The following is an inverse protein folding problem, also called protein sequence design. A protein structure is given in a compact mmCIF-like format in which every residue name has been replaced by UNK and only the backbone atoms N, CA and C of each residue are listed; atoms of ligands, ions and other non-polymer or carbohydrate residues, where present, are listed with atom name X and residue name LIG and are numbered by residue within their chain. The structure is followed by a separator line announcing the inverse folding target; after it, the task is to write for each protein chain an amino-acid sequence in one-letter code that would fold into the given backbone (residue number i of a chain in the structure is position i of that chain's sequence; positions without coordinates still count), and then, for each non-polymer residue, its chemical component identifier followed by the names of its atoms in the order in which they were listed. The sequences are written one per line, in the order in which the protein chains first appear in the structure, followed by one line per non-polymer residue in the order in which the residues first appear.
data_IF_125691296081
#
_entry.id   IF_125691296081
#
_cell.length_a   1.000
_cell.length_b   1.000
_cell.length_c   1.000
_cell.angle_alpha   90.00
_cell.angle_beta   90.00
_cell.angle_gamma   90.00
#
_symmetry.space_group_name_H-M   'P 1'
#
loop_
_entity.id
_entity.type
_entity.pdbx_description
1 polymer ?
#
# COMPACT_ATOMS: atom_id res chain seq x y z
N UNK A 1 -14.26 14.11 4.05
CA UNK A 1 -13.41 13.64 5.00
C UNK A 1 -12.91 12.46 3.53
N UNK A 2 -11.87 12.31 3.40
CA UNK A 2 -11.59 11.42 2.61
C UNK A 2 -11.83 10.10 3.74
N UNK A 3 -12.15 8.83 2.91
CA UNK A 3 -12.45 7.40 3.11
C UNK A 3 -10.66 6.99 3.76
N UNK A 4 -10.76 6.35 5.11
CA UNK A 4 -9.92 5.93 5.53
C UNK A 4 -9.43 4.63 4.72
N UNK A 5 -8.11 4.34 4.33
CA UNK A 5 -7.47 3.19 3.39
C UNK A 5 -8.12 1.85 3.81
N UNK A 6 -7.88 2.04 5.52
CA UNK A 6 -8.68 0.33 6.22
C UNK A 6 -9.74 0.19 5.83
N UNK A 7 -10.92 1.24 6.00
CA UNK A 7 -12.42 0.99 5.30
C UNK A 7 -12.70 0.71 3.91
N UNK A 8 -11.78 1.21 3.17
CA UNK A 8 -11.89 1.08 1.63
C UNK A 8 -11.27 -0.28 1.36
N UNK A 9 -10.41 -0.56 1.64
CA UNK A 9 -9.84 -2.21 1.47
C UNK A 9 -10.54 -3.21 2.05
N UNK A 10 -11.51 -3.01 3.05
CA UNK A 10 -12.42 -4.01 3.30
C UNK A 10 -13.69 -3.89 3.06
N UNK A 11 -13.99 -2.63 2.28
CA UNK A 11 -14.87 -2.46 1.46
C UNK A 11 -14.76 -3.16 0.26
N UNK A 12 -13.65 -3.25 -0.32
CA UNK A 12 -13.33 -3.71 -1.65
C UNK A 12 -12.72 -5.53 -1.50
N UNK A 13 -13.01 -6.32 -0.60
CA UNK A 13 -12.87 -7.34 0.04
C UNK A 13 -13.54 -8.51 -1.33
N UNK A 14 -12.46 -8.82 -1.47
CA UNK A 14 -12.42 -9.71 -2.65
C UNK A 14 -12.77 -9.43 -3.97
N UNK A 15 -12.28 -8.33 -4.28
CA UNK A 15 -12.30 -7.47 -5.67
C UNK A 15 -11.50 -7.00 -5.40
N UNK A 16 -10.32 -7.57 -6.47
CA UNK A 16 -8.56 -6.24 -6.54
C UNK A 16 -8.73 -5.50 -7.54
N UNK A 17 -9.84 -5.26 -8.69
CA UNK A 17 -9.79 -4.08 -9.35
C UNK A 17 -10.59 -3.00 -8.58
N UNK A 18 -11.28 -3.14 -7.55
CA UNK A 18 -11.80 -2.15 -6.68
C UNK A 18 -10.88 -2.27 -5.45
N UNK A 19 -9.94 -3.00 -5.44
CA UNK A 19 -9.19 -2.39 -4.70
C UNK A 19 -7.77 -1.63 -4.52
N UNK A 20 -7.58 -1.77 -6.15
CA UNK A 20 -6.74 -0.84 -7.03
C UNK A 20 -7.11 0.44 -6.91
N UNK A 21 -8.45 0.63 -7.62
CA UNK A 21 -9.30 2.03 -7.89
C UNK A 21 -9.19 2.99 -6.39
N UNK A 22 -9.37 2.04 -5.42
CA UNK A 22 -9.59 2.56 -3.94
C UNK A 22 -8.59 3.17 -3.28
N UNK A 23 -7.03 2.20 -3.92
CA UNK A 23 -6.39 2.72 -3.35
C UNK A 23 -5.49 4.00 -4.07
N UNK A 24 -5.32 3.81 -5.27
CA UNK A 24 -5.35 4.97 -6.12
C UNK A 24 -6.18 6.10 -5.62
N UNK A 25 -6.90 6.40 -5.57
CA UNK A 25 -8.08 7.31 -5.16
C UNK A 25 -7.48 8.00 -4.11
N UNK A 26 -7.45 6.61 -2.94
CA UNK A 26 -6.61 7.04 -1.80
C UNK A 26 -5.53 7.99 -1.60
N UNK A 27 -4.41 7.67 -2.31
CA UNK A 27 -3.05 8.11 -2.76
C UNK A 27 -3.25 9.50 -3.56
N UNK A 28 -4.13 9.62 -4.74
CA UNK A 28 -4.46 10.69 -5.43
C UNK A 28 -4.79 11.89 -4.17
N UNK A 29 -6.02 11.74 -3.35
CA UNK A 29 -6.21 12.39 -2.09
C UNK A 29 -5.36 13.38 -1.29
N UNK A 30 -4.22 12.48 -0.87
CA UNK A 30 -2.94 12.91 -0.59
C UNK A 30 -1.84 13.42 -1.78
N UNK A 31 -2.12 13.66 -2.37
CA UNK A 31 -1.14 14.23 -3.30
C UNK A 31 -0.33 13.42 -4.56
N UNK A 32 -0.64 12.13 -4.06
CA UNK A 32 0.58 11.23 -4.74
C UNK A 32 -0.16 10.85 -6.23
N UNK A 33 0.00 10.64 -7.59
CA UNK A 33 0.57 10.01 -8.26
C UNK A 33 1.49 9.18 -8.34
N UNK A 34 0.86 7.87 -8.86
CA UNK A 34 1.70 6.68 -8.64
C UNK A 34 2.81 6.93 -9.97
N UNK A 35 3.87 6.41 -9.43
CA UNK A 35 4.87 6.49 -10.68
C UNK A 35 4.21 4.95 -11.34
N UNK A 36 5.43 4.33 -12.67
CA UNK A 36 4.73 3.26 -13.69
C UNK A 36 5.52 2.04 -13.06
N UNK A 37 6.33 1.90 -12.03
CA UNK A 37 7.06 0.84 -11.29
C UNK A 37 6.07 0.56 -9.89
N UNK A 38 5.61 1.69 -9.76
CA UNK A 38 4.27 1.36 -8.29
C UNK A 38 3.33 1.17 -8.74
N UNK A 39 2.32 1.67 -9.54
CA UNK A 39 1.41 1.08 -10.34
C UNK A 39 1.54 -0.33 -11.01
N UNK A 40 2.48 -0.73 -11.47
CA UNK A 40 2.69 -2.13 -11.83
C UNK A 40 2.90 -2.80 -10.36
N UNK A 41 3.22 -2.58 -9.67
CA UNK A 41 3.75 -3.35 -8.04
C UNK A 41 2.31 -2.92 -7.45
N UNK A 42 1.55 -1.97 -7.57
CA UNK A 42 0.24 -2.11 -6.77
C UNK A 42 -0.80 -3.32 -7.71
N UNK A 43 -0.43 -3.56 -8.60
CA UNK A 43 -1.42 -4.05 -9.29
C UNK A 43 -1.67 -5.41 -9.33
N UNK A 44 -0.09 -6.26 -9.19
CA UNK A 44 0.23 -7.33 -9.00
C UNK A 44 -0.33 -7.94 -7.32
N UNK A 45 0.48 -7.02 -6.34
CA UNK A 45 0.00 -6.89 -5.09
C UNK A 45 -1.75 -7.05 -4.31
N UNK A 46 -2.35 -6.43 -4.98
CA UNK A 46 -4.11 -6.73 -5.12
C UNK A 46 -4.34 -7.80 -5.84
N UNK A 47 -3.50 -8.31 -6.99
CA UNK A 47 -4.05 -9.65 -7.17
C UNK A 47 -3.40 -11.29 -7.01
N UNK A 48 -2.58 -10.56 -5.43
CA UNK A 48 -2.12 -11.70 -5.05
C UNK A 48 -0.71 -12.22 -5.10
N UNK A 49 -0.30 -11.26 -6.20
CA UNK A 49 1.64 -11.96 -6.26
C UNK A 49 2.52 -11.26 -5.40
N UNK A 50 3.59 -11.33 -5.41
CA UNK A 50 4.54 -11.71 -4.50
C UNK A 50 5.85 -10.46 -5.82
N UNK A 51 5.95 -9.11 -4.89
CA UNK A 51 6.56 -8.16 -5.32
C UNK A 51 8.09 -7.97 -4.79
N UNK A 52 9.30 -7.86 -6.19
CA UNK A 52 10.46 -7.34 -5.26
C UNK A 52 10.34 -6.35 -6.47
N UNK A 53 10.59 -5.01 -5.74
CA UNK A 53 10.46 -3.64 -6.20
C UNK A 53 11.88 -3.14 -5.64
N UNK A 54 12.39 -3.07 -7.21
CA UNK A 54 14.05 -2.35 -7.49
C UNK A 54 14.13 -1.27 -7.43
N UNK A 55 13.73 -0.63 -7.02
CA UNK A 55 14.09 1.35 -7.41
C UNK A 55 14.82 2.08 -6.63
N UNK A 56 15.32 3.20 -7.34
CA UNK A 56 16.30 3.98 -6.51
C UNK A 56 15.31 4.44 -5.08
N UNK A 57 16.94 4.90 -4.03
CA UNK A 57 16.06 5.36 -2.94
C UNK A 57 15.52 7.06 -2.96
N UNK A 58 14.62 7.27 -2.31
CA UNK A 58 13.62 8.33 -2.39
C UNK A 58 12.31 8.00 -3.53
N UNK A 59 12.37 7.18 -4.06
CA UNK A 59 11.26 6.61 -5.21
C UNK A 59 9.83 6.28 -4.84
N UNK A 60 9.49 6.34 -3.53
CA UNK A 60 8.12 6.05 -3.01
C UNK A 60 7.60 4.51 -2.89
N UNK A 61 9.07 4.27 -2.42
CA UNK A 61 8.67 2.19 -1.87
C UNK A 61 7.98 2.41 -0.61
N UNK A 62 7.70 3.16 -0.10
CA UNK A 62 7.04 2.96 1.33
C UNK A 62 5.37 3.31 0.68
N UNK A 63 5.40 3.74 -0.35
CA UNK A 63 3.63 3.62 -1.17
C UNK A 63 3.09 2.13 -1.50
N UNK A 64 3.87 1.53 -1.88
CA UNK A 64 3.65 0.07 -2.41
C UNK A 64 3.83 -1.15 -0.72
N UNK A 65 4.76 -0.67 0.35
CA UNK A 65 4.04 -0.96 0.98
C UNK A 65 3.00 -0.71 1.58
N UNK A 66 2.20 0.31 1.92
CA UNK A 66 0.82 0.74 2.11
C UNK A 66 -0.02 -0.15 1.38
N UNK A 67 0.13 -0.67 0.63
CA UNK A 67 -0.81 -1.24 -1.04
C UNK A 67 -0.41 -2.75 -0.42
N UNK A 68 0.64 -2.95 -0.48
CA UNK A 68 0.69 -4.34 0.39
C UNK A 68 -0.32 -4.70 1.45
N UNK A 69 -0.11 -3.77 2.50
CA UNK A 69 -0.83 -3.94 3.91
C UNK A 69 -2.37 -3.75 3.44
N UNK A 70 -2.89 -2.51 2.02
CA UNK A 70 -4.07 -2.92 2.09
C UNK A 70 -4.53 -4.13 1.42
N UNK A 71 -3.56 -4.49 0.48
CA UNK A 71 -4.23 -5.90 -0.13
C UNK A 71 -4.11 -6.92 0.51
N UNK A 72 -3.43 -7.28 2.01
CA UNK A 72 -3.60 -8.52 2.88
C UNK A 72 -4.93 -7.98 4.23
N UNK A 73 -4.92 -6.26 4.12
CA UNK A 73 -6.11 -6.25 4.85
C UNK A 73 -7.40 -6.53 3.84
N UNK A 74 -7.61 -5.96 2.85
CA UNK A 74 -8.98 -7.06 1.94
C UNK A 74 -9.49 -8.10 2.23
N UNK A 75 -8.33 -9.27 1.91
CA UNK A 75 -8.20 -10.43 2.36
C UNK A 75 -8.05 -11.16 3.49
N UNK A 76 -8.42 -10.43 4.95
CA UNK A 76 -8.60 -10.28 6.00
C UNK A 76 -7.43 -11.22 7.24
N UNK A 77 -6.27 -10.67 6.08
CA UNK A 77 -5.53 -11.39 6.71
C UNK A 77 -4.06 -10.66 7.44
N UNK A 78 -2.80 -10.97 8.28
CA UNK A 78 -1.74 -9.89 8.94
C UNK A 78 -0.94 -9.78 8.03
N UNK A 79 -0.54 -8.59 8.20
CA UNK A 79 0.60 -8.38 7.49
C UNK A 79 2.00 -7.53 8.60
N UNK A 80 3.30 -7.72 7.95
CA UNK A 80 4.40 -7.20 8.76
C UNK A 80 5.24 -6.29 7.95
N UNK A 81 5.48 -5.15 8.17
CA UNK A 81 6.72 -4.56 8.06
C UNK A 81 7.85 -4.55 8.69
N UNK A 82 9.11 -4.81 8.04
CA UNK A 82 10.36 -4.98 8.73
C UNK A 82 11.31 -4.16 7.77
N UNK A 83 12.35 -3.24 8.25
CA UNK A 83 13.62 -2.96 8.22
C UNK A 83 14.42 -3.50 9.14
N UNK A 84 16.00 -2.92 8.55
CA UNK A 84 17.29 -3.54 8.74
C UNK A 84 17.25 -2.54 9.99
N UNK A 85 17.07 -1.84 10.39
CA UNK A 85 16.82 -1.10 11.67
C UNK A 85 15.93 -0.49 12.14
N UNK A 86 16.11 -0.50 13.80
CA UNK A 86 14.64 0.59 14.98
C UNK A 86 14.28 1.69 13.81
N UNK A 87 15.37 2.39 13.76
CA UNK A 87 14.99 4.01 13.88
C UNK A 87 13.77 4.09 12.19
N UNK A 88 14.01 2.97 11.22
CA UNK A 88 13.23 2.99 9.79
C UNK A 88 12.07 2.43 9.82
N UNK A 89 12.14 1.32 11.24
CA UNK A 89 10.59 0.79 11.62
C UNK A 89 10.25 1.68 12.35
N UNK A 90 10.36 2.63 13.12
CA UNK A 90 9.68 3.22 14.18
C UNK A 90 8.90 4.28 12.56
N UNK A 91 9.73 4.73 11.91
CA UNK A 91 9.57 6.22 11.21
C UNK A 91 8.14 5.70 10.28
N UNK A 92 8.40 4.62 10.25
CA UNK A 92 7.24 3.93 9.36
C UNK A 92 5.87 3.69 10.04
N UNK A 93 6.46 3.32 11.53
CA UNK A 93 5.20 3.26 12.25
C UNK A 93 4.49 4.12 12.16
N UNK A 94 5.13 5.22 13.13
CA UNK A 94 3.86 6.93 12.38
C UNK A 94 3.60 7.13 11.65
N UNK A 95 3.85 7.03 10.75
CA UNK A 95 4.01 7.22 9.32
C UNK A 95 2.19 6.42 9.13
N UNK A 96 2.00 5.12 9.70
CA UNK A 96 0.81 4.18 9.63
C UNK A 96 -0.28 4.54 10.35
N UNK A 97 -0.02 4.87 11.57
CA UNK A 97 -0.87 5.08 12.91
C UNK A 97 -1.35 6.84 13.21
N UNK A 98 -0.58 7.51 12.28
CA UNK A 98 -1.21 9.10 12.42
C UNK A 98 -2.11 9.44 11.32
#
# INVERSE_FOLDING_TARGET
MTTPLVDAARAAAGDPDRLYDAFVAWAADRGFALYPAQDEAVIELVSGANVVLATPTGTGKSLVAVAAHAASLSRGERTYYTAPIKALVSEKFFALVE
#
